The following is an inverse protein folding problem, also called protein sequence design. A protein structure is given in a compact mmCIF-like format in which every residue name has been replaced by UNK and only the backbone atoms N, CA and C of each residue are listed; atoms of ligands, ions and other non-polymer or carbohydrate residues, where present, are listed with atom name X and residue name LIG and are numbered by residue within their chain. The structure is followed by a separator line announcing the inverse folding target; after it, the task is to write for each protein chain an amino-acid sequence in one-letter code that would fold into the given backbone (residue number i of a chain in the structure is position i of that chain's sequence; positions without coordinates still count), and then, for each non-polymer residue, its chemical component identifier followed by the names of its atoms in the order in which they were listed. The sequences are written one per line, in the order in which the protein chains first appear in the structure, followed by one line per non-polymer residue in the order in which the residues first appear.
data_IF_824860997774
#
_entry.id   IF_824860997774
#
_cell.length_a   1.000
_cell.length_b   1.000
_cell.length_c   1.000
_cell.angle_alpha   90.00
_cell.angle_beta   90.00
_cell.angle_gamma   90.00
#
_symmetry.space_group_name_H-M   'P 1'
#
loop_
_entity.id
_entity.type
_entity.pdbx_description
1 polymer ?
#
# COMPACT_ATOMS: atom_id res chain seq x y z
N UNK A 1 -57.79 8.14 18.78
CA UNK A 1 -56.93 7.39 18.22
C UNK A 1 -57.16 7.56 16.93
N UNK A 2 -58.05 7.00 15.69
CA UNK A 2 -57.74 7.39 14.29
C UNK A 2 -57.61 8.70 13.86
N UNK A 3 -57.60 9.80 14.49
CA UNK A 3 -57.49 11.50 14.09
C UNK A 3 -56.15 11.88 14.86
N UNK A 4 -55.85 10.96 15.66
CA UNK A 4 -54.35 11.35 16.20
C UNK A 4 -53.03 10.51 15.52
N UNK A 5 -53.46 9.66 14.51
CA UNK A 5 -52.76 8.29 13.64
C UNK A 5 -52.77 8.86 12.01
N UNK A 6 -54.27 9.70 12.15
CA UNK A 6 -54.11 11.00 10.58
C UNK A 6 -53.32 11.73 10.78
N UNK A 7 -53.23 12.47 11.76
CA UNK A 7 -52.41 13.61 11.94
C UNK A 7 -50.94 13.62 11.95
N UNK A 8 -50.53 12.71 12.75
CA UNK A 8 -49.24 11.80 12.99
C UNK A 8 -48.74 11.35 11.35
N UNK A 9 -49.68 11.13 10.57
CA UNK A 9 -49.79 11.00 8.93
C UNK A 9 -49.67 11.27 8.03
N UNK A 10 -50.25 12.85 8.06
CA UNK A 10 -50.13 13.83 7.23
C UNK A 10 -49.21 14.68 7.54
N UNK A 11 -48.05 14.74 9.18
CA UNK A 11 -47.11 15.20 9.06
C UNK A 11 -45.87 14.50 8.26
N UNK A 12 -45.75 13.26 9.05
CA UNK A 12 -44.95 12.22 7.93
C UNK A 12 -44.55 12.68 6.68
N UNK A 13 -46.20 12.34 6.28
CA UNK A 13 -46.30 13.74 4.78
C UNK A 13 -45.86 14.38 4.36
N UNK A 14 -45.72 15.57 4.88
CA UNK A 14 -45.39 16.98 4.65
C UNK A 14 -44.24 17.11 4.29
N UNK A 15 -43.18 16.27 6.00
CA UNK A 15 -41.80 16.27 6.10
C UNK A 15 -41.36 15.68 4.78
N UNK A 16 -41.55 14.31 4.32
CA UNK A 16 -41.27 14.10 3.47
C UNK A 16 -41.46 14.66 1.76
N UNK A 17 -42.07 15.34 1.52
CA UNK A 17 -43.13 16.65 0.47
C UNK A 17 -42.01 18.14 1.04
N UNK A 18 -41.54 18.37 2.01
CA UNK A 18 -40.22 19.26 2.34
C UNK A 18 -38.80 18.93 1.79
N UNK A 19 -38.78 17.25 2.26
CA UNK A 19 -37.47 17.02 1.72
C UNK A 19 -37.20 16.91 0.32
N UNK A 20 -38.69 16.72 -0.85
CA UNK A 20 -38.33 16.51 -1.76
C UNK A 20 -38.04 17.73 -3.19
N UNK A 21 -38.00 18.69 -2.48
CA UNK A 21 -38.11 20.40 -3.17
C UNK A 21 -36.58 21.11 -3.16
N UNK A 22 -35.62 20.49 -2.12
CA UNK A 22 -34.65 21.03 -1.56
C UNK A 22 -33.66 19.90 -2.27
N UNK A 23 -33.82 19.39 -2.89
CA UNK A 23 -33.36 17.48 -2.55
C UNK A 23 -31.57 17.20 -2.83
N UNK A 24 -30.95 17.93 -3.23
CA UNK A 24 -29.42 17.52 -3.85
C UNK A 24 -28.61 18.87 -2.91
N UNK A 25 -28.78 19.83 -3.33
CA UNK A 25 -27.96 20.98 -2.73
C UNK A 25 -27.88 21.38 -1.76
N UNK A 26 -28.92 21.25 -0.82
CA UNK A 26 -28.97 21.31 0.79
C UNK A 26 -28.13 19.86 1.56
N UNK A 27 -28.49 19.31 1.31
CA UNK A 27 -27.66 17.83 1.18
C UNK A 27 -26.04 18.25 1.01
N UNK A 28 -25.86 18.59 0.16
CA UNK A 28 -24.49 18.42 -0.15
C UNK A 28 -23.60 19.63 0.91
N UNK A 29 -24.47 20.75 1.07
CA UNK A 29 -23.75 21.75 1.26
C UNK A 29 -23.80 21.36 3.10
N UNK A 30 -24.69 20.01 3.79
CA UNK A 30 -24.55 19.65 4.99
C UNK A 30 -23.66 18.53 5.07
N UNK A 31 -23.60 18.16 3.97
CA UNK A 31 -22.02 17.10 3.54
C UNK A 31 -21.03 17.86 3.97
N UNK A 32 -20.95 19.01 3.29
CA UNK A 32 -19.92 19.49 3.36
C UNK A 32 -19.30 20.80 4.66
N UNK A 33 -20.08 20.73 5.53
CA UNK A 33 -20.52 21.19 6.91
C UNK A 33 -20.30 19.41 7.49
N UNK A 34 -20.76 18.77 7.61
CA UNK A 34 -19.92 17.63 8.38
C UNK A 34 -19.02 17.07 7.55
N UNK A 35 -18.18 18.01 7.03
CA UNK A 35 -16.39 16.91 6.72
C UNK A 35 -16.84 15.79 5.88
N UNK A 36 -18.12 15.52 5.00
CA UNK A 36 -18.07 13.88 4.65
C UNK A 36 -18.00 13.92 3.30
N UNK A 37 -18.02 15.33 2.88
CA UNK A 37 -17.30 15.51 1.20
C UNK A 37 -16.49 16.76 1.20
N UNK A 38 -15.66 16.83 0.17
CA UNK A 38 -14.55 18.22 -0.13
C UNK A 38 -14.78 18.13 -1.46
N UNK A 39 -14.55 19.78 -1.47
CA UNK A 39 -14.61 20.24 -2.73
C UNK A 39 -12.83 20.62 -3.50
N UNK A 40 -11.60 19.94 -3.21
CA UNK A 40 -10.84 20.46 -3.16
C UNK A 40 -10.27 19.78 -4.54
N UNK A 41 -11.39 18.79 -5.08
CA UNK A 41 -11.09 17.92 -6.54
C UNK A 41 -11.79 18.01 -7.69
N UNK A 42 -13.01 19.54 -7.32
CA UNK A 42 -13.52 19.84 -8.27
C UNK A 42 -12.97 19.64 -9.72
N UNK A 43 -12.06 19.74 -10.05
CA UNK A 43 -10.88 19.90 -10.80
C UNK A 43 -11.02 18.80 -11.91
N UNK A 44 -11.07 17.48 -11.11
CA UNK A 44 -11.35 16.11 -11.80
C UNK A 44 -12.27 15.85 -12.61
N UNK A 45 -13.85 16.44 -12.14
CA UNK A 45 -14.80 16.72 -12.58
C UNK A 45 -15.19 16.70 -14.33
N UNK A 46 -16.29 15.94 -15.02
CA UNK A 46 -16.82 16.13 -15.66
C UNK A 46 -15.80 16.06 -17.06
N UNK A 47 -14.47 15.40 -16.98
CA UNK A 47 -13.26 15.36 -17.92
C UNK A 47 -12.28 16.38 -18.10
N UNK A 48 -12.98 17.57 -17.04
CA UNK A 48 -11.68 18.48 -16.94
C UNK A 48 -9.89 17.96 -16.60
N UNK A 49 -9.94 16.69 -15.95
CA UNK A 49 -8.72 16.10 -15.57
C UNK A 49 -8.41 14.92 -17.34
N UNK A 50 -7.61 15.50 -18.27
CA UNK A 50 -6.95 14.65 -19.05
C UNK A 50 -6.30 13.74 -18.84
N UNK A 51 -5.88 13.11 -18.07
CA UNK A 51 -5.22 12.03 -17.38
C UNK A 51 -4.64 12.11 -15.89
N UNK A 52 -4.57 11.39 -15.38
CA UNK A 52 -3.91 10.83 -13.90
C UNK A 52 -2.54 9.75 -14.29
N UNK A 53 -1.82 10.50 -13.43
CA UNK A 53 -0.36 9.38 -13.67
C UNK A 53 -0.23 8.84 -12.26
N UNK A 54 0.23 7.49 -12.04
CA UNK A 54 0.31 7.07 -10.93
C UNK A 54 1.60 6.47 -10.98
N UNK A 55 2.52 6.85 -9.88
CA UNK A 55 3.60 6.46 -10.41
C UNK A 55 4.38 5.94 -8.95
N UNK A 56 5.11 4.70 -9.14
CA UNK A 56 5.75 3.75 -7.69
C UNK A 56 6.99 4.97 -7.33
N UNK A 57 6.97 5.06 -5.99
CA UNK A 57 8.16 5.67 -5.53
C UNK A 57 9.42 4.71 -5.48
N UNK A 58 8.97 3.69 -5.30
CA UNK A 58 10.10 2.31 -5.32
C UNK A 58 10.67 2.00 -6.46
N UNK A 59 9.52 2.02 -7.57
CA UNK A 59 10.12 1.67 -8.64
C UNK A 59 10.16 2.74 -9.80
N UNK A 60 10.68 3.30 -10.36
CA UNK A 60 9.87 4.74 -11.35
C UNK A 60 9.68 3.75 -12.64
N UNK A 61 10.36 2.60 -13.07
CA UNK A 61 9.20 1.78 -14.38
C UNK A 61 8.00 1.76 -13.67
N UNK A 62 7.57 1.78 -13.30
CA UNK A 62 6.18 0.73 -12.30
C UNK A 62 5.15 2.14 -12.64
N UNK A 63 5.20 2.68 -13.62
CA UNK A 63 4.29 3.89 -14.03
C UNK A 63 3.04 3.31 -14.97
N UNK A 64 1.46 4.43 -14.61
CA UNK A 64 0.47 4.10 -15.03
C UNK A 64 0.17 5.25 -15.61
N UNK A 65 -0.71 4.88 -16.73
CA UNK A 65 -1.42 6.50 -17.28
C UNK A 65 -2.37 5.92 -17.50
N UNK A 66 -3.81 6.81 -16.45
CA UNK A 66 -4.74 6.54 -16.73
C UNK A 66 -5.74 7.38 -17.51
N UNK A 67 -6.24 7.26 -18.42
CA UNK A 67 -7.05 8.23 -19.54
C UNK A 67 -8.05 7.89 -19.42
N UNK A 68 -8.72 6.44 -19.51
CA UNK A 68 -10.28 6.65 -19.45
C UNK A 68 -11.39 7.17 -18.65
N UNK A 69 -12.22 7.68 -18.92
CA UNK A 69 -12.94 8.68 -18.42
C UNK A 69 -14.17 8.19 -16.64
N UNK A 70 -14.39 6.68 -17.18
CA UNK A 70 -14.92 6.14 -16.06
C UNK A 70 -14.18 5.98 -15.03
N UNK A 71 -12.62 5.71 -15.20
CA UNK A 71 -11.62 5.55 -14.38
C UNK A 71 -11.27 6.51 -13.45
N UNK A 72 -11.24 8.06 -14.40
CA UNK A 72 -11.08 9.21 -13.89
C UNK A 72 -12.17 9.74 -12.80
N UNK A 73 -13.61 9.18 -13.36
CA UNK A 73 -14.72 9.68 -12.85
C UNK A 73 -14.96 8.63 -11.62
N UNK A 74 -14.71 7.62 -11.50
CA UNK A 74 -14.34 6.98 -10.21
C UNK A 74 -13.26 7.34 -9.16
N UNK A 75 -12.09 7.55 -9.49
CA UNK A 75 -11.18 8.39 -8.57
C UNK A 75 -11.61 9.68 -8.06
N UNK A 76 -12.26 10.32 -8.82
CA UNK A 76 -13.16 11.46 -8.24
C UNK A 76 -14.27 11.19 -7.27
N UNK A 77 -14.69 10.40 -7.39
CA UNK A 77 -16.31 10.05 -6.60
C UNK A 77 -15.21 9.65 -5.27
N UNK A 78 -14.18 8.35 -5.40
CA UNK A 78 -13.34 8.63 -3.90
C UNK A 78 -13.34 9.94 -3.39
N UNK A 79 -11.98 10.89 -4.00
CA UNK A 79 -11.37 11.83 -3.56
C UNK A 79 -12.00 12.68 -3.47
N UNK A 80 -13.60 13.02 -3.82
CA UNK A 80 -14.30 14.14 -3.16
C UNK A 80 -15.17 13.53 -2.02
N UNK A 81 -14.89 11.81 -1.40
CA UNK A 81 -15.41 12.08 0.03
C UNK A 81 -14.24 12.10 0.44
N UNK A 82 -12.68 12.07 0.18
CA UNK A 82 -11.63 12.41 1.29
C UNK A 82 -11.80 13.25 2.15
N UNK A 83 -11.57 12.59 3.97
CA UNK A 83 -11.84 13.28 5.06
C UNK A 83 -10.57 14.01 4.82
N UNK A 84 -10.47 15.46 4.78
CA UNK A 84 -9.25 16.41 5.31
C UNK A 84 -8.65 16.44 6.16
N UNK A 85 -7.76 16.37 7.11
CA UNK A 85 -7.14 16.08 8.08
C UNK A 85 -6.16 17.16 8.43
N UNK A 86 -5.00 17.15 9.49
CA UNK A 86 -4.20 18.07 9.44
C UNK A 86 -2.56 17.44 9.32
N UNK A 87 -2.73 16.44 9.62
CA UNK A 87 -1.43 15.73 9.88
C UNK A 87 -1.35 14.29 8.97
N UNK A 88 -0.21 14.29 8.44
CA UNK A 88 0.01 13.23 7.20
C UNK A 88 0.73 11.79 8.28
N UNK A 89 0.71 11.01 7.88
CA UNK A 89 1.08 9.84 7.49
C UNK A 89 2.62 9.98 7.49
N UNK A 90 3.55 9.39 8.76
CA UNK A 90 4.71 9.46 8.85
C UNK A 90 5.90 8.46 7.76
N UNK A 91 4.78 7.54 7.20
CA UNK A 91 5.29 6.62 6.50
C UNK A 91 5.85 6.88 5.38
N UNK A 92 6.91 6.30 4.27
CA UNK A 92 7.07 6.59 3.39
C UNK A 92 5.90 6.39 2.11
N UNK A 93 5.21 7.15 0.95
CA UNK A 93 5.08 7.28 -0.24
C UNK A 93 4.98 6.23 -0.51
N UNK A 94 3.79 4.76 -1.27
CA UNK A 94 3.96 4.74 -1.88
C UNK A 94 3.75 5.04 -3.44
N UNK A 95 2.70 5.67 -3.76
CA UNK A 95 2.65 6.20 -5.24
C UNK A 95 2.84 7.84 -4.91
N UNK A 96 3.31 8.43 -6.02
CA UNK A 96 3.33 9.63 -6.33
C UNK A 96 1.61 9.75 -7.60
N UNK A 97 0.79 10.60 -6.84
CA UNK A 97 -0.28 10.78 -8.02
C UNK A 97 -0.33 12.01 -8.63
N UNK A 98 -0.25 12.44 -10.02
CA UNK A 98 -0.01 13.14 -10.57
C UNK A 98 -1.64 13.60 -11.46
N UNK A 99 -2.09 14.47 -11.50
CA UNK A 99 -3.82 14.85 -11.67
C UNK A 99 -3.06 16.04 -13.12
N UNK A 100 -3.83 15.89 -14.35
CA UNK A 100 -3.47 16.95 -15.13
C UNK A 100 -4.60 17.04 -15.51
N UNK A 101 -4.69 18.73 -15.44
CA UNK A 101 -5.81 19.52 -15.79
C UNK A 101 -5.51 20.46 -16.83
N UNK A 102 -5.73 20.37 -18.19
CA UNK A 102 -5.48 21.46 -18.65
C UNK A 102 -3.77 22.10 -18.97
N UNK A 103 -2.95 21.32 -18.50
CA UNK A 103 -1.51 21.42 -18.87
C UNK A 103 -1.00 22.17 -17.12
N UNK A 104 -1.99 22.23 -15.97
CA UNK A 104 -1.76 21.88 -14.90
C UNK A 104 -1.45 21.02 -14.52
N UNK A 105 -0.42 20.89 -13.53
CA UNK A 105 -0.11 19.43 -12.63
C UNK A 105 -0.71 19.30 -11.36
N UNK A 106 -1.23 18.76 -10.87
CA UNK A 106 -1.13 18.51 -9.46
C UNK A 106 -1.15 17.26 -8.86
N UNK A 107 -0.24 17.46 -7.67
CA UNK A 107 0.88 15.89 -7.28
C UNK A 107 0.37 16.30 -5.42
N UNK A 108 0.36 14.85 -5.58
CA UNK A 108 -0.45 14.29 -4.30
C UNK A 108 0.92 13.10 -4.07
N UNK A 109 1.59 13.32 -3.25
CA UNK A 109 2.38 11.37 -2.40
C UNK A 109 0.74 10.84 -1.91
N UNK A 110 0.71 9.21 -1.88
CA UNK A 110 -0.10 8.42 -1.45
C UNK A 110 0.41 7.25 -0.93
N UNK A 111 -0.15 6.57 0.47
CA UNK A 111 0.46 5.46 0.83
C UNK A 111 -1.32 4.35 0.55
N UNK A 112 -1.15 3.78 0.45
CA UNK A 112 -2.18 2.41 0.01
C UNK A 112 -2.23 1.60 1.46
N UNK A 113 -4.10 1.99 2.18
CA UNK A 113 -4.14 1.30 3.21
C UNK A 113 -4.47 2.45 4.10
N UNK A 114 -4.93 2.06 5.29
CA UNK A 114 -5.08 3.74 6.36
C UNK A 114 -3.99 3.65 7.60
N UNK A 115 -3.70 4.26 7.64
CA UNK A 115 -2.33 4.87 8.97
C UNK A 115 -3.35 3.93 10.19
N UNK A 116 -2.25 3.91 11.33
CA UNK A 116 -3.22 2.90 12.67
C UNK A 116 -3.52 4.23 13.40
N UNK A 117 -3.26 5.66 13.44
CA UNK A 117 -3.31 6.69 13.73
C UNK A 117 -4.56 7.67 13.06
N UNK A 118 -4.91 7.08 11.88
CA UNK A 118 -6.16 7.84 11.05
C UNK A 118 -5.35 9.43 10.83
N UNK A 119 -4.16 8.94 10.75
CA UNK A 119 -3.16 10.00 9.63
C UNK A 119 -3.56 9.86 7.88
N UNK A 120 -3.32 11.11 7.17
CA UNK A 120 -3.75 11.64 6.08
C UNK A 120 -2.64 10.58 5.70
N UNK A 121 -3.06 9.99 4.81
CA UNK A 121 -2.69 8.90 3.38
C UNK A 121 -2.37 9.42 1.70
N UNK A 122 -3.26 10.84 1.40
CA UNK A 122 -3.05 11.07 0.21
C UNK A 122 -2.67 12.45 1.14
N UNK A 123 -1.35 13.40 0.08
CA UNK A 123 -1.37 14.80 0.88
C UNK A 123 -0.49 15.16 -0.18
N UNK A 124 -0.31 16.45 -0.03
CA UNK A 124 0.32 17.72 -0.56
C UNK A 124 1.51 18.26 0.40
N UNK A 125 2.26 19.24 -0.65
CA UNK A 125 2.90 20.10 0.25
C UNK A 125 1.43 20.85 1.11
N UNK A 126 0.20 21.08 0.65
CA UNK A 126 -0.79 22.50 0.92
C UNK A 126 -1.84 21.74 1.59
N UNK A 127 -2.28 20.16 1.68
CA UNK A 127 -2.98 19.61 1.85
C UNK A 127 -2.84 18.12 2.12
N UNK A 128 -3.62 17.46 2.96
CA UNK A 128 -3.51 16.09 3.67
C UNK A 128 -4.73 15.64 3.99
N UNK A 129 -5.14 14.51 3.68
CA UNK A 129 -6.61 13.64 3.09
C UNK A 129 -6.15 12.52 3.55
N UNK A 130 -7.50 11.51 4.51
CA UNK A 130 -8.19 10.12 4.49
C UNK A 130 -8.47 10.06 3.69
N UNK A 131 -8.01 8.94 2.78
CA UNK A 131 -8.46 8.57 1.44
C UNK A 131 -8.53 6.78 1.71
N UNK A 132 -10.21 6.72 1.39
CA UNK A 132 -10.44 4.76 1.89
C UNK A 132 -9.47 3.92 1.03
N UNK A 133 -9.55 2.71 1.33
CA UNK A 133 -9.32 1.76 0.72
C UNK A 133 -9.26 1.03 -0.47
N UNK A 134 -10.43 1.85 -1.45
CA UNK A 134 -11.46 1.95 -2.68
C UNK A 134 -10.26 2.25 -3.96
N UNK A 135 -9.49 3.53 -3.66
CA UNK A 135 -8.37 3.76 -4.45
C UNK A 135 -7.74 2.18 -4.44
N UNK A 136 -7.15 1.72 -3.60
CA UNK A 136 -6.34 0.56 -3.48
C UNK A 136 -6.92 -0.19 -4.15
N UNK A 137 -8.25 -0.78 -4.36
CA UNK A 137 -9.27 -2.01 -4.73
C UNK A 137 -9.30 -1.92 -6.10
N UNK A 138 -9.77 -0.46 -6.19
CA UNK A 138 -10.91 -0.56 -7.30
C UNK A 138 -9.86 0.22 -8.65
N UNK A 139 -8.62 0.78 -8.07
CA UNK A 139 -7.75 1.60 -9.23
C UNK A 139 -6.66 0.67 -9.09
N UNK A 140 -5.34 0.38 -8.31
CA UNK A 140 -4.15 0.38 -8.16
C UNK A 140 -4.06 -1.38 -8.14
N UNK A 141 -5.08 -2.21 -7.83
CA UNK A 141 -4.95 -3.37 -8.05
C UNK A 141 -5.10 -3.58 -9.39
N UNK A 142 -5.97 -3.51 -10.13
CA UNK A 142 -6.63 -3.51 -11.21
C UNK A 142 -4.73 -3.34 -12.00
N UNK A 143 -4.03 -2.10 -11.77
CA UNK A 143 -3.18 -1.52 -12.41
C UNK A 143 -1.93 -2.80 -12.21
N UNK A 144 -1.76 -3.67 -11.40
CA UNK A 144 -1.02 -4.44 -10.60
C UNK A 144 -1.10 -6.22 -12.00
N UNK A 145 -2.53 -6.24 -12.63
CA UNK A 145 -2.28 -6.84 -13.82
C UNK A 145 -1.88 -8.27 -13.63
N UNK A 146 -2.06 -9.52 -12.72
CA UNK A 146 -1.52 -10.72 -12.92
C UNK A 146 -0.17 -11.22 -12.73
N UNK A 147 0.79 -9.72 -12.71
CA UNK A 147 2.24 -10.16 -12.91
C UNK A 147 2.74 -10.05 -10.94
N UNK A 148 1.85 -9.57 -10.12
CA UNK A 148 2.39 -10.04 -8.56
C UNK A 148 2.17 -11.04 -8.26
N UNK A 149 3.24 -11.92 -7.44
CA UNK A 149 2.69 -13.01 -6.38
C UNK A 149 1.24 -12.89 -6.05
N UNK A 150 1.00 -14.13 -6.06
CA UNK A 150 -0.44 -14.39 -5.14
C UNK A 150 0.58 -13.79 -3.35
N UNK A 151 -0.31 -13.16 -3.09
CA UNK A 151 -0.72 -12.61 -1.44
C UNK A 151 1.15 -12.55 -1.39
N UNK A 152 1.43 -12.13 -1.90
CA UNK A 152 3.12 -10.68 -2.22
C UNK A 152 3.74 -10.84 -0.77
N UNK A 153 2.98 -10.52 0.58
CA UNK A 153 3.19 -10.41 1.63
C UNK A 153 3.78 -11.85 2.37
N UNK A 154 3.15 -12.48 2.21
CA UNK A 154 3.10 -13.91 2.70
C UNK A 154 4.27 -14.64 2.01
N UNK A 155 4.58 -14.96 0.77
CA UNK A 155 5.81 -15.01 -0.05
C UNK A 155 6.88 -14.31 0.68
N UNK A 156 7.12 -12.96 0.24
CA UNK A 156 8.32 -12.00 0.37
C UNK A 156 8.96 -12.06 1.48
N UNK A 157 8.34 -11.26 2.66
CA UNK A 157 8.55 -11.16 3.83
C UNK A 157 8.58 -12.21 4.70
N UNK A 158 7.57 -13.48 4.19
CA UNK A 158 7.28 -14.91 5.31
C UNK A 158 8.34 -15.59 4.85
N UNK A 159 9.15 -15.53 3.64
CA UNK A 159 9.97 -16.34 3.41
C UNK A 159 11.54 -16.07 4.26
N UNK A 160 11.73 -14.30 4.55
CA UNK A 160 12.48 -13.83 5.19
C UNK A 160 12.48 -14.25 6.61
N UNK A 161 11.10 -14.02 7.26
CA UNK A 161 11.19 -14.60 8.76
C UNK A 161 11.59 -16.13 8.88
N UNK A 162 10.66 -17.11 7.73
CA UNK A 162 10.92 -18.26 7.93
C UNK A 162 12.94 -18.46 7.62
N UNK A 163 13.45 -18.04 6.73
CA UNK A 163 14.82 -17.84 6.99
C UNK A 163 15.75 -17.42 7.93
N UNK A 164 15.21 -16.29 8.60
CA UNK A 164 15.67 -16.06 10.11
C UNK A 164 15.47 -17.10 11.18
N UNK A 165 14.08 -17.44 10.97
CA UNK A 165 13.77 -18.86 11.91
C UNK A 165 14.77 -20.13 11.96
N UNK A 166 14.96 -20.51 10.69
CA UNK A 166 15.73 -21.96 9.99
C UNK A 166 17.25 -21.16 10.36
N UNK A 167 17.82 -20.34 10.12
CA UNK A 167 19.45 -20.52 10.02
C UNK A 167 19.92 -18.83 10.70
N UNK A 168 18.48 -17.74 11.39
CA UNK A 168 19.14 -16.98 12.27
C UNK A 168 19.93 -16.36 12.99
N UNK A 169 19.89 -18.39 14.14
CA UNK A 169 21.10 -18.34 15.30
C UNK A 169 22.23 -18.70 14.78
N UNK A 170 23.04 -19.15 13.65
CA UNK A 170 23.80 -19.15 12.79
C UNK A 170 24.42 -17.47 12.85
N UNK A 171 24.03 -16.82 11.86
CA UNK A 171 24.18 -15.68 11.97
C UNK A 171 24.34 -14.53 12.72
N UNK A 172 23.53 -14.68 14.17
CA UNK A 172 23.65 -13.66 15.44
C UNK A 172 24.58 -14.53 16.18
N UNK A 173 25.48 -14.88 15.82
CA UNK A 173 26.60 -16.21 16.74
C UNK A 173 27.54 -14.61 16.66
N UNK A 174 27.70 -14.46 18.31
CA UNK A 174 28.44 -13.59 18.88
C UNK A 174 27.42 -12.06 18.98
N UNK A 175 26.37 -11.93 18.74
CA UNK A 175 25.08 -10.68 18.95
C UNK A 175 25.76 -9.94 18.08
N UNK A 176 26.05 -10.39 16.85
CA UNK A 176 26.12 -9.66 15.27
C UNK A 176 24.17 -8.72 15.31
N UNK A 177 25.23 -7.32 15.02
CA UNK A 177 23.45 -6.44 14.42
C UNK A 177 23.51 -6.79 12.94
N UNK A 178 22.22 -7.52 12.40
CA UNK A 178 21.56 -7.59 11.55
C UNK A 178 21.09 -7.26 10.71
N UNK A 179 21.55 -6.42 9.25
CA UNK A 179 20.40 -5.42 8.49
C UNK A 179 19.96 -6.56 7.17
N UNK A 180 18.32 -6.21 7.49
CA UNK A 180 17.91 -6.64 6.33
C UNK A 180 17.66 -5.79 5.43
N UNK A 181 18.35 -5.97 4.15
CA UNK A 181 18.33 -5.38 2.91
C UNK A 181 17.24 -5.62 2.07
N UNK A 182 16.26 -4.77 1.93
CA UNK A 182 15.18 -5.14 0.42
C UNK A 182 15.48 -4.11 -0.66
N UNK A 183 16.07 -2.91 -0.31
CA UNK A 183 16.71 -2.08 -1.60
C UNK A 183 17.73 -2.56 -2.51
N UNK A 184 18.20 -4.35 -2.68
CA UNK A 184 18.64 -4.86 -3.53
C UNK A 184 17.65 -5.36 -4.56
N UNK A 185 16.47 -5.89 -3.95
CA UNK A 185 15.25 -6.62 -4.96
C UNK A 185 14.52 -5.24 -5.64
N UNK A 186 14.72 -4.84 -6.61
CA UNK A 186 14.71 -4.15 -7.68
C UNK A 186 13.16 -5.19 -8.35
N UNK A 187 12.98 -6.45 -8.27
CA UNK A 187 11.81 -6.87 -9.06
C UNK A 187 10.88 -7.75 -7.71
N UNK A 188 11.11 -7.16 -6.84
CA UNK A 188 10.19 -7.38 -5.20
C UNK A 188 9.62 -5.89 -5.10
N UNK A 189 10.66 -4.59 -5.20
CA UNK A 189 10.27 -3.27 -4.63
C UNK A 189 9.25 -2.80 -5.27
N UNK A 190 8.69 -2.86 -6.52
CA UNK A 190 7.29 -2.30 -7.12
C UNK A 190 6.06 -3.19 -6.18
N UNK A 191 5.98 -4.26 -5.41
CA UNK A 191 4.86 -4.72 -4.61
C UNK A 191 4.99 -4.45 -3.51
N UNK A 192 6.39 -3.88 -2.68
CA UNK A 192 6.58 -3.28 -1.52
C UNK A 192 5.57 -2.25 -1.00
N UNK A 193 4.42 -2.86 0.28
CA UNK A 193 3.83 -1.16 0.55
C UNK A 193 4.11 -0.68 1.99
N UNK A 194 4.00 0.58 2.52
CA UNK A 194 4.52 0.96 3.22
C UNK A 194 4.22 0.70 4.82
N UNK A 195 2.66 0.12 4.92
CA UNK A 195 2.25 -0.33 6.05
C UNK A 195 2.57 -1.84 5.66
N UNK A 196 2.94 -2.37 4.98
CA UNK A 196 3.36 -3.80 5.20
C UNK A 196 4.81 -3.96 5.28
N UNK A 197 5.53 -3.15 5.04
CA UNK A 197 7.17 -2.88 5.64
C UNK A 197 6.45 -2.37 6.88
N UNK A 198 6.17 -1.87 7.58
CA UNK A 198 5.87 -1.38 9.27
C UNK A 198 5.21 -2.72 9.65
N UNK A 199 4.36 -3.30 9.26
CA UNK A 199 4.24 -4.77 9.84
C UNK A 199 5.24 -5.55 9.94
N UNK A 200 6.03 -5.70 8.48
CA UNK A 200 7.43 -6.57 8.65
C UNK A 200 8.13 -6.15 9.67
N UNK A 201 8.84 -5.11 9.88
CA UNK A 201 9.49 -4.62 10.96
C UNK A 201 9.00 -5.40 12.31
N UNK A 202 7.60 -5.20 12.61
CA UNK A 202 6.86 -5.55 14.15
C UNK A 202 7.64 -7.07 13.92
N UNK A 203 7.14 -7.98 12.86
CA UNK A 203 7.65 -9.03 13.14
C UNK A 203 8.45 -9.67 13.28
N UNK A 204 9.57 -8.78 12.33
CA UNK A 204 10.65 -9.00 12.59
C UNK A 204 11.50 -9.00 13.72
N UNK A 205 10.74 -7.92 14.36
CA UNK A 205 11.22 -7.35 15.96
C UNK A 205 11.62 -8.95 17.12
N UNK A 206 9.72 -9.14 16.62
CA UNK A 206 9.20 -10.42 17.25
C UNK A 206 10.39 -11.61 16.93
N UNK A 207 10.62 -11.89 15.23
CA UNK A 207 11.40 -12.90 15.25
C UNK A 207 13.15 -13.10 15.80
N UNK A 208 13.67 -12.03 15.72
CA UNK A 208 14.82 -11.54 16.01
C UNK A 208 15.32 -9.78 16.21
N UNK A 209 14.94 -10.20 17.26
CA UNK A 209 15.32 -8.69 18.10
C UNK A 209 16.67 -7.71 17.47
N UNK A 210 17.75 -8.94 17.39
CA UNK A 210 18.82 -7.88 16.35
C UNK A 210 19.04 -7.26 15.24
N UNK A 211 17.67 -8.16 14.37
CA UNK A 211 17.46 -7.84 13.14
C UNK A 211 16.70 -6.36 12.91
N UNK A 212 17.19 -5.50 12.22
CA UNK A 212 16.33 -4.37 11.51
C UNK A 212 16.48 -4.01 10.04
N UNK A 213 15.20 -3.51 9.15
CA UNK A 213 15.42 -3.32 7.83
C UNK A 213 16.50 -1.79 7.91
N UNK A 214 17.43 -2.72 6.82
CA UNK A 214 18.54 -1.34 6.42
C UNK A 214 17.38 -0.22 5.78
N UNK A 215 17.88 0.86 5.94
CA UNK A 215 17.43 2.23 5.83
C UNK A 215 18.45 3.60 5.66
N UNK A 216 19.33 3.22 4.62
CA UNK A 216 20.35 4.33 4.14
C UNK A 216 21.55 4.40 5.56
N UNK A 217 21.65 2.97 6.67
CA UNK A 217 22.41 2.99 7.53
C UNK A 217 23.26 1.10 7.66
N UNK A 218 23.32 1.24 6.45
CA UNK A 218 23.84 -0.34 6.22
C UNK A 218 25.29 -0.85 7.02
N UNK A 219 26.20 0.26 7.36
CA UNK A 219 27.17 0.57 8.02
C UNK A 219 26.98 0.17 9.32
N UNK A 220 26.02 0.39 10.18
CA UNK A 220 25.72 0.14 11.41
C UNK A 220 25.34 -1.54 11.85
N UNK A 221 25.35 -2.23 10.84
CA UNK A 221 25.40 -3.66 10.73
C UNK A 221 26.58 -4.37 10.46
N UNK A 222 26.60 -5.67 11.50
CA UNK A 222 27.99 -6.56 10.99
C UNK A 222 27.70 -7.41 9.50
N UNK A 223 26.16 -8.04 9.49
CA UNK A 223 25.59 -8.70 8.71
C UNK A 223 24.39 -7.93 8.17
N UNK A 224 24.64 -8.30 6.64
CA UNK A 224 24.04 -8.01 5.78
C UNK A 224 23.41 -8.89 4.84
N UNK A 225 21.89 -8.96 5.47
CA UNK A 225 21.05 -10.12 4.40
C UNK A 225 20.14 -9.20 3.43
N UNK A 226 20.22 -9.59 2.26
CA UNK A 226 19.93 -8.77 1.22
C UNK A 226 19.10 -10.15 0.30
N UNK A 227 18.19 -10.01 0.00
CA UNK A 227 16.68 -10.72 -1.03
C UNK A 227 16.92 -10.21 -2.37
N UNK A 228 16.78 -11.26 -3.60
CA UNK A 228 16.50 -10.72 -4.43
C UNK A 228 15.67 -11.75 -5.18
N UNK A 229 14.48 -11.53 -5.99
CA UNK A 229 13.50 -12.14 -6.49
C UNK A 229 14.50 -12.45 -7.79
N UNK A 230 13.79 -13.93 -7.94
CA UNK A 230 14.53 -14.71 -9.30
C UNK A 230 13.49 -15.28 -10.30
N UNK A 231 12.06 -14.89 -9.52
CA UNK A 231 11.14 -14.78 -10.39
C UNK A 231 9.89 -15.60 -9.50
N UNK A 232 8.25 -15.12 -10.28
CA UNK A 232 7.26 -15.62 -9.53
C UNK A 232 6.36 -15.90 -10.65
N UNK A 233 5.06 -16.34 -10.39
CA UNK A 233 4.03 -16.80 -11.10
C UNK A 233 2.60 -17.25 -9.88
N UNK A 234 1.27 -16.93 -10.42
CA UNK A 234 0.69 -17.35 -9.61
C UNK A 234 0.42 -18.41 -8.23
N UNK A 235 1.43 -19.27 -8.58
CA UNK A 235 1.72 -20.60 -7.72
C UNK A 235 3.14 -20.49 -7.11
N UNK A 236 3.80 -19.89 -7.87
CA UNK A 236 5.65 -20.02 -7.47
C UNK A 236 5.96 -18.96 -7.19
N UNK A 237 7.27 -18.80 -6.12
CA UNK A 237 8.03 -17.78 -6.02
C UNK A 237 9.12 -18.00 -5.76
N UNK A 238 10.38 -17.61 -5.74
CA UNK A 238 11.90 -17.56 -6.17
C UNK A 238 12.33 -16.76 -6.03
N UNK A 239 13.22 -16.87 -4.68
CA UNK A 239 13.97 -15.68 -4.60
C UNK A 239 15.49 -16.17 -4.24
N UNK A 240 16.55 -15.48 -4.06
CA UNK A 240 17.80 -15.82 -3.41
C UNK A 240 18.44 -15.07 -2.35
N UNK A 241 18.49 -15.41 -0.90
CA UNK A 241 18.98 -14.55 0.43
C UNK A 241 20.42 -14.71 0.28
N UNK A 242 21.04 -13.49 0.78
CA UNK A 242 22.30 -13.43 0.47
C UNK A 242 22.93 -12.93 1.59
N UNK A 243 23.45 -13.83 2.67
CA UNK A 243 24.03 -13.20 4.23
C UNK A 243 25.66 -12.78 3.47
N UNK A 244 25.85 -11.48 3.72
CA UNK A 244 27.03 -10.80 3.70
C UNK A 244 27.10 -10.45 5.37
N UNK A 245 28.35 -11.34 5.75
CA UNK A 245 29.05 -10.83 6.85
C UNK A 245 30.29 -10.10 6.52
N UNK A 246 30.25 -8.58 6.95
CA UNK A 246 31.51 -7.80 7.01
C UNK A 246 32.40 -7.96 7.99
N UNK A 247 32.17 -8.76 9.24
CA UNK A 247 33.23 -8.90 10.15
C UNK A 247 34.52 -10.45 9.33
N UNK A 248 33.57 -10.87 9.05
CA UNK A 248 34.56 -12.63 8.07
C UNK A 248 34.63 -12.09 6.75
N UNK A 249 34.44 -11.10 6.24
CA UNK A 249 34.00 -10.67 4.54
C UNK A 249 33.24 -11.96 3.42
N UNK A 250 32.55 -12.93 4.74
CA UNK A 250 31.76 -14.30 3.56
C UNK A 250 30.59 -13.94 3.07
N UNK A 251 30.48 -14.46 2.49
CA UNK A 251 29.16 -14.53 1.62
C UNK A 251 28.70 -15.42 1.48
N UNK A 252 27.63 -15.71 2.29
CA UNK A 252 26.15 -17.04 1.68
C UNK A 252 25.08 -16.89 1.14
N UNK A 253 24.72 -18.18 0.69
CA UNK A 253 23.22 -18.01 -0.43
C UNK A 253 22.28 -19.18 0.07
N UNK A 254 21.26 -18.64 0.46
CA UNK A 254 20.19 -19.37 0.58
C UNK A 254 18.49 -19.12 -0.49
N UNK A 255 18.23 -19.97 -0.81
CA UNK A 255 17.33 -20.37 -1.75
C UNK A 255 16.15 -20.23 -1.46
N UNK A 256 14.86 -19.75 -2.07
CA UNK A 256 13.41 -19.60 -1.29
C UNK A 256 12.97 -20.46 -2.72
N UNK A 257 11.90 -21.45 -2.32
CA UNK A 257 11.58 -21.97 -3.74
C UNK A 257 10.18 -22.28 -3.09
N UNK A 258 9.29 -21.05 -3.28
CA UNK A 258 8.17 -21.55 -2.50
C UNK A 258 7.02 -21.96 -3.59
N UNK A 259 5.74 -22.57 -2.87
CA UNK A 259 4.93 -23.21 -3.69
C UNK A 259 3.96 -23.36 -3.16
N UNK A 260 2.72 -22.70 -4.29
CA UNK A 260 1.25 -22.72 -3.64
C UNK A 260 0.40 -23.72 -4.01
N UNK A 261 -0.01 -24.28 -3.28
CA UNK A 261 -0.91 -25.96 -3.44
C UNK A 261 -1.50 -26.01 -2.39
N UNK A 262 -3.00 -26.77 -2.34
CA UNK A 262 -3.66 -26.99 -1.77
C UNK A 262 -4.49 -25.83 -1.15
N UNK A 263 -4.63 -24.28 -1.35
CA UNK A 263 -4.94 -23.50 -1.40
C UNK A 263 -4.09 -22.75 0.07
N UNK A 264 -2.45 -22.79 0.35
CA UNK A 264 -2.17 -22.41 0.96
C UNK A 264 -0.68 -22.38 0.38
N UNK A 265 0.41 -21.12 0.94
CA UNK A 265 1.81 -21.20 0.38
C UNK A 265 2.51 -22.25 1.44
N UNK A 266 3.17 -22.98 0.73
CA UNK A 266 4.81 -23.68 0.94
C UNK A 266 5.75 -22.98 1.57
N UNK A 267 6.24 -22.35 2.54
CA UNK A 267 7.48 -21.45 2.51
C UNK A 267 9.15 -22.38 2.42
N UNK A 268 9.78 -22.30 1.29
CA UNK A 268 10.42 -23.40 0.94
C UNK A 268 12.18 -22.62 1.32
N UNK A 269 12.56 -22.95 2.72
CA UNK A 269 14.25 -22.12 2.33
C UNK A 269 15.18 -22.89 2.87
N UNK A 270 16.35 -22.90 1.39
CA UNK A 270 17.34 -23.78 1.60
C UNK A 270 18.74 -23.68 1.35
N UNK A 271 19.91 -23.94 1.94
CA UNK A 271 21.25 -23.30 1.66
C UNK A 271 21.87 -24.41 0.68
N UNK A 272 21.20 -25.44 0.00
CA UNK A 272 21.79 -25.62 -1.26
C UNK A 272 20.18 -25.57 -2.11
N UNK A 273 21.23 -25.12 -3.52
CA UNK A 273 20.51 -24.56 -4.94
C UNK A 273 19.36 -25.85 -5.20
N UNK A 274 17.90 -25.81 -5.42
CA UNK A 274 16.92 -26.34 -5.82
C UNK A 274 17.58 -26.71 -6.91
N UNK A 275 17.24 -28.16 -7.52
CA UNK A 275 17.06 -28.65 -9.28
C UNK A 275 16.09 -28.17 -9.84
N UNK A 276 16.54 -27.27 -10.91
CA UNK A 276 15.38 -26.18 -11.83
C UNK A 276 14.90 -25.06 -11.36
N UNK A 277 16.28 -24.29 -10.22
CA UNK A 277 16.24 -23.11 -9.91
C UNK A 277 15.75 -22.28 -10.68
#
# INVERSE_FOLDING_TARGET
MKKVLKNISVLLLLIIMIFSSSGCQKINELKLELGLINNDFEYIKEGKADKIIIQSTRDQGFRFIVTDKSTIGDMYDILSSAKKVDEKSELQPDYIFEIHENGTVHKFNYITGLDKNDYGNLYSDDAVYIVSKRIDHDIIRNLWNYRAPREFKVTYYGSILQFLNAFGKDITANSKKVGIDLSQDVEGAKYQLSLEIEEFEEELAKTMSTAKIVDNNSEEFDVLVSIKTQGYKTKVYKAVITVFDKVDKSETKYYINNIHENGEWEINVTNTRPNRF
#
